data_IF_988905139844
#
_entry.id   IF_988905139844
#
_cell.length_a   1.000
_cell.length_b   1.000
_cell.length_c   1.000
_cell.angle_alpha   90.00
_cell.angle_beta   90.00
_cell.angle_gamma   90.00
#
_symmetry.space_group_name_H-M   'P 1'
#
loop_
_entity.id
_entity.type
_entity.pdbx_description
1 polymer ?
#
# COMPACT_ATOMS: atom_id res chain seq x y z
N UNK A 1 -11.97 -2.77 2.52
CA UNK A 1 -10.64 -2.21 2.96
C UNK A 1 -10.48 -2.87 4.22
N UNK A 2 -8.97 -3.55 4.32
CA UNK A 2 -8.78 -4.29 5.13
C UNK A 2 -6.63 -3.63 5.63
N UNK A 3 -5.88 -4.44 6.56
CA UNK A 3 -5.08 -3.69 7.56
C UNK A 3 -4.26 -4.73 7.46
N UNK A 4 -2.56 -4.86 6.64
CA UNK A 4 -2.23 -6.02 7.00
C UNK A 4 -0.97 -6.03 7.25
N UNK A 5 -0.67 -7.01 8.23
CA UNK A 5 1.31 -6.78 8.53
C UNK A 5 1.73 -7.75 8.12
N UNK A 6 3.20 -7.93 8.17
CA UNK A 6 4.02 -8.99 7.17
C UNK A 6 4.46 -10.26 8.50
N UNK A 7 4.07 -11.67 8.88
CA UNK A 7 4.69 -12.12 9.69
C UNK A 7 4.71 -13.31 9.20
N UNK A 8 5.84 -13.83 9.37
CA UNK A 8 6.86 -15.33 8.65
C UNK A 8 7.14 -15.83 7.24
N UNK A 9 6.89 -14.41 6.24
CA UNK A 9 6.44 -13.72 5.06
C UNK A 9 5.45 -14.27 4.51
N UNK A 10 4.09 -13.98 5.51
CA UNK A 10 2.93 -14.15 4.85
C UNK A 10 1.98 -12.75 5.66
N UNK A 11 0.87 -11.89 4.55
CA UNK A 11 0.20 -11.23 4.99
C UNK A 11 -0.76 -12.14 6.31
N UNK A 12 -0.86 -11.22 7.43
CA UNK A 12 -1.88 -11.66 8.10
C UNK A 12 -2.47 -10.55 8.81
N UNK A 13 -3.88 -10.33 8.48
CA UNK A 13 -4.56 -9.18 8.60
C UNK A 13 -4.70 -8.56 10.25
N UNK A 14 -4.53 -7.34 10.46
CA UNK A 14 -4.26 -7.01 11.66
C UNK A 14 -5.31 -6.08 12.30
N UNK A 15 -6.48 -5.42 11.25
CA UNK A 15 -7.72 -4.75 11.34
C UNK A 15 -8.36 -4.82 10.15
N UNK A 16 -9.65 -4.61 10.00
CA UNK A 16 -10.66 -4.20 9.19
C UNK A 16 -10.74 -2.98 8.60
N UNK A 17 -10.14 -2.12 9.78
CA UNK A 17 -9.88 -0.73 9.32
C UNK A 17 -8.75 0.27 10.35
N UNK A 18 -8.65 1.16 9.91
CA UNK A 18 -7.57 1.77 10.07
C UNK A 18 -7.95 2.27 11.60
N UNK A 19 -8.77 2.52 11.80
CA UNK A 19 -9.42 3.37 12.97
C UNK A 19 -9.17 2.28 13.58
N UNK A 20 -9.84 0.95 13.54
CA UNK A 20 -9.45 -0.28 14.53
C UNK A 20 -7.94 -0.08 14.82
N UNK A 21 -7.41 -0.41 13.54
CA UNK A 21 -5.74 -0.41 14.14
C UNK A 21 -4.86 0.76 14.75
N UNK A 22 -5.33 1.67 14.34
CA UNK A 22 -4.87 2.84 15.65
C UNK A 22 -5.71 3.40 16.72
N UNK A 23 -6.68 2.67 17.17
CA UNK A 23 -7.68 3.25 18.26
C UNK A 23 -8.01 4.90 17.77
N UNK A 24 -8.49 5.34 16.54
CA UNK A 24 -9.11 6.52 16.27
C UNK A 24 -10.59 6.55 16.27
N UNK A 25 -11.24 7.25 16.30
CA UNK A 25 -12.67 7.47 16.42
C UNK A 25 -13.27 7.22 14.84
N UNK A 26 -12.25 7.88 13.96
CA UNK A 26 -12.64 8.74 12.45
C UNK A 26 -11.42 9.15 11.62
N UNK A 27 -11.56 8.54 10.66
CA UNK A 27 -10.06 9.01 9.93
C UNK A 27 -10.77 9.00 8.18
N UNK A 28 -11.07 10.63 8.05
CA UNK A 28 -12.23 10.69 6.46
C UNK A 28 -10.89 10.83 5.27
N UNK A 29 -9.53 11.06 5.83
CA UNK A 29 -7.66 10.98 5.07
C UNK A 29 -7.56 9.86 5.10
N UNK A 30 -6.82 9.08 4.43
CA UNK A 30 -5.96 7.83 4.76
C UNK A 30 -4.63 8.88 4.43
N UNK A 31 -4.46 9.77 3.39
CA UNK A 31 -3.35 9.84 2.62
C UNK A 31 -2.96 11.70 3.50
N UNK A 32 -3.86 11.96 3.71
CA UNK A 32 -3.27 12.74 4.81
C UNK A 32 -2.79 12.43 6.27
N UNK A 33 -3.62 10.93 6.91
CA UNK A 33 -3.05 10.75 7.78
C UNK A 33 -1.61 10.13 7.55
N UNK A 34 -1.38 9.55 6.91
CA UNK A 34 0.05 8.78 6.38
C UNK A 34 0.96 10.20 6.10
N UNK A 35 0.51 11.01 5.68
CA UNK A 35 1.44 12.55 5.57
C UNK A 35 1.87 12.73 6.79
N UNK A 36 0.52 13.36 7.63
CA UNK A 36 0.76 13.85 9.01
C UNK A 36 1.89 13.37 9.76
N UNK A 37 1.83 11.76 9.47
CA UNK A 37 2.60 11.10 10.12
C UNK A 37 3.90 10.50 9.70
N UNK A 38 4.60 11.47 8.84
CA UNK A 38 5.90 11.22 7.88
C UNK A 38 6.09 10.70 7.04
N UNK A 39 4.77 10.03 6.61
CA UNK A 39 5.05 9.69 4.79
C UNK A 39 5.31 10.36 4.01
N UNK A 40 5.69 10.01 3.17
CA UNK A 40 5.78 10.53 1.32
C UNK A 40 5.52 9.45 0.57
N UNK A 41 4.57 9.97 -0.47
CA UNK A 41 4.81 8.93 -1.72
C UNK A 41 5.92 8.81 -2.04
N UNK A 42 6.73 7.52 -2.39
CA UNK A 42 7.93 6.92 -3.01
C UNK A 42 7.93 6.19 -4.37
N UNK A 43 7.27 6.00 -4.84
CA UNK A 43 6.36 4.98 -5.47
C UNK A 43 4.99 5.40 -5.86
N UNK A 44 4.60 5.09 -7.21
CA UNK A 44 3.47 4.76 -7.75
C UNK A 44 3.36 3.94 -8.86
N UNK A 45 2.85 2.36 -8.92
CA UNK A 45 3.03 1.79 -9.78
C UNK A 45 1.49 1.42 -10.51
N UNK A 46 1.25 2.16 -11.50
CA UNK A 46 -0.30 2.21 -12.30
C UNK A 46 -0.92 1.30 -12.36
N UNK A 47 -1.94 1.28 -11.79
CA UNK A 47 -3.34 0.47 -11.11
C UNK A 47 -2.98 -0.66 -10.04
N UNK A 48 -1.68 -0.72 -9.60
CA UNK A 48 -1.47 -1.55 -8.92
C UNK A 48 -1.40 -1.68 -7.18
N UNK A 49 -0.64 -0.62 -6.76
CA UNK A 49 -0.24 0.15 -5.75
C UNK A 49 0.56 1.45 -5.31
N UNK A 50 0.35 2.20 -4.34
CA UNK A 50 1.39 3.41 -4.31
C UNK A 50 1.85 3.02 -3.20
N UNK A 51 3.38 3.30 -3.31
CA UNK A 51 3.92 2.59 -1.97
C UNK A 51 4.52 4.18 -1.07
N UNK A 52 4.26 4.12 0.45
CA UNK A 52 4.80 5.62 1.28
C UNK A 52 5.84 4.99 1.73
N UNK A 53 6.81 5.53 2.24
CA UNK A 53 7.99 5.90 2.95
C UNK A 53 8.00 6.83 4.11
N UNK A 54 8.38 6.19 5.42
CA UNK A 54 8.38 7.19 6.48
C UNK A 54 9.74 7.98 6.42
N UNK A 55 9.64 9.11 6.23
CA UNK A 55 11.28 10.25 6.08
C UNK A 55 12.03 9.46 7.74
N UNK A 56 12.93 9.69 7.22
CA UNK A 56 14.24 9.43 8.33
C UNK A 56 14.09 10.95 9.03
N UNK A 57 13.87 11.08 10.58
CA UNK A 57 13.88 12.24 11.34
C UNK A 57 12.84 12.64 11.81
N UNK A 58 11.29 11.85 10.97
CA UNK A 58 10.06 12.23 11.26
C UNK A 58 9.76 11.52 12.97
N UNK A 59 8.75 12.74 13.24
CA UNK A 59 8.39 12.30 14.58
C UNK A 59 7.98 11.14 14.56
N UNK A 60 8.27 10.04 15.37
CA UNK A 60 7.66 8.88 15.72
C UNK A 60 6.17 8.51 16.28
N UNK A 61 5.66 8.20 14.96
CA UNK A 61 3.53 8.52 15.34
C UNK A 61 3.71 7.25 16.39
N UNK A 62 2.75 7.54 17.42
CA UNK A 62 2.22 6.46 18.78
C UNK A 62 1.32 5.15 17.71
N UNK A 63 0.91 5.84 16.70
CA UNK A 63 0.01 5.62 15.95
C UNK A 63 0.23 4.04 15.13
N UNK A 64 1.30 4.45 14.32
CA UNK A 64 1.97 3.38 13.22
C UNK A 64 3.42 3.52 14.00
N UNK A 65 4.01 3.51 14.87
CA UNK A 65 4.88 2.99 15.53
C UNK A 65 5.98 1.88 14.74
N UNK A 66 6.93 1.92 14.46
CA UNK A 66 7.99 0.86 13.92
C UNK A 66 7.20 0.57 12.48
N UNK A 67 6.57 1.28 11.62
CA UNK A 67 6.26 0.87 10.65
C UNK A 67 6.61 2.25 9.66
N UNK A 68 7.54 1.63 8.45
CA UNK A 68 8.45 2.06 7.49
C UNK A 68 8.05 2.42 6.70
N UNK A 69 7.01 1.08 5.76
CA UNK A 69 6.91 1.52 5.04
C UNK A 69 5.20 0.96 4.57
N UNK A 70 4.15 1.51 4.08
CA UNK A 70 2.75 1.33 4.02
C UNK A 70 3.17 1.27 2.04
N UNK A 71 2.03 -0.02 1.79
CA UNK A 71 1.37 -0.03 0.63
C UNK A 71 -0.10 0.35 0.71
N UNK A 72 -0.30 0.86 -0.36
CA UNK A 72 -1.63 1.12 -0.80
C UNK A 72 -2.23 0.12 -2.61
N UNK A 73 -2.71 -0.82 -1.71
CA UNK A 73 -2.67 -1.67 -2.73
C UNK A 73 -4.17 -1.80 -3.57
N UNK A 74 -4.51 -1.76 -5.12
CA UNK A 74 -5.72 -1.35 -5.32
C UNK A 74 -6.20 -3.30 -5.63
N UNK A 75 -7.35 -3.74 -5.35
CA UNK A 75 -7.68 -4.91 -5.61
C UNK A 75 -8.64 -5.33 -6.37
N UNK A 76 -9.13 -4.12 -6.70
CA UNK A 76 -10.45 -3.47 -7.81
C UNK A 76 -10.51 -1.93 -8.24
N UNK A 77 -11.63 -1.21 -8.94
CA UNK A 77 -11.86 -0.07 -9.10
C UNK A 77 -12.57 0.64 -7.74
N UNK A 78 -12.47 0.25 -6.77
CA UNK A 78 -13.60 0.51 -5.73
C UNK A 78 -12.40 0.25 -3.98
N UNK A 79 -11.70 -0.54 -4.20
CA UNK A 79 -11.16 -1.27 -2.71
C UNK A 79 -9.79 -1.20 -3.38
N UNK A 80 -9.40 -0.60 -1.90
CA UNK A 80 -8.13 -0.55 -1.91
C UNK A 80 -7.53 -1.55 -0.26
N UNK A 81 -6.42 -1.85 -0.12
CA UNK A 81 -5.92 -2.68 0.95
C UNK A 81 -4.87 -1.88 1.76
N UNK A 82 -4.45 -2.26 2.52
CA UNK A 82 -3.02 -1.76 3.17
C UNK A 82 -2.40 -2.60 3.69
N UNK A 83 -1.09 -2.55 3.35
CA UNK A 83 0.04 -3.36 3.81
C UNK A 83 0.86 -2.59 4.67
N UNK A 84 1.19 -2.45 5.93
CA UNK A 84 2.04 -2.09 7.12
C UNK A 84 3.22 -3.17 7.17
N UNK A 85 4.14 -2.39 6.54
CA UNK A 85 5.75 -3.22 7.07
C UNK A 85 6.56 -2.19 7.62
N UNK A 86 7.42 -3.15 8.78
CA UNK A 86 8.27 -2.51 9.77
C UNK A 86 9.83 -2.09 9.14
N UNK A 87 10.43 -1.29 9.59
CA UNK A 87 12.37 -1.86 8.96
C UNK A 87 12.71 -3.20 8.90
N UNK A 88 12.02 -3.62 8.30
CA UNK A 88 12.93 -5.16 8.00
C UNK A 88 12.37 -5.54 6.89
N UNK A 89 14.25 -5.64 6.21
CA UNK A 89 14.22 -6.25 4.68
C UNK A 89 13.56 -7.29 4.09
N UNK A 90 13.27 -8.12 5.03
CA UNK A 90 12.83 -9.38 4.67
C UNK A 90 11.81 -9.24 4.40
N UNK A 91 10.64 -8.57 5.36
CA UNK A 91 9.57 -8.67 5.12
C UNK A 91 9.25 -7.70 3.75
N UNK A 92 9.70 -6.17 4.06
CA UNK A 92 10.01 -5.90 2.80
C UNK A 92 10.03 -6.50 0.98
N UNK A 93 10.85 -7.64 1.10
CA UNK A 93 11.00 -8.05 0.03
C UNK A 93 9.85 -9.31 -0.24
N UNK A 94 8.82 -9.83 0.68
CA UNK A 94 8.33 -10.42 0.87
C UNK A 94 6.98 -9.39 -0.11
N UNK A 95 6.63 -8.54 0.41
CA UNK A 95 5.44 -7.75 -0.09
C UNK A 95 5.84 -6.98 -1.61
N UNK A 96 7.14 -7.15 -1.90
CA UNK A 96 7.29 -6.71 -3.36
C UNK A 96 7.19 -8.15 -4.42
N UNK A 97 7.36 -9.17 -3.59
CA UNK A 97 7.41 -10.49 -4.33
C UNK A 97 5.95 -10.13 -4.53
N UNK A 98 4.92 -10.28 -2.90
CA UNK A 98 3.58 -10.24 -3.61
C UNK A 98 2.83 -9.89 -4.54
N UNK A 99 3.15 -8.58 -4.81
CA UNK A 99 2.90 -7.92 -5.14
C UNK A 99 2.74 -7.81 -6.83
N UNK A 100 4.33 -8.26 -7.32
CA UNK A 100 4.66 -8.28 -8.38
C UNK A 100 2.94 -9.44 -9.70
N UNK A 101 2.87 -10.14 -9.02
CA UNK A 101 1.29 -10.15 -10.14
C UNK A 101 0.48 -9.53 -10.09
N UNK A 102 0.14 -8.41 -9.77
CA UNK A 102 -0.30 -7.44 -9.68
C UNK A 102 -0.25 -6.44 -10.49
N UNK A 103 0.98 -6.08 -10.43
CA UNK A 103 1.71 -4.87 -11.55
C UNK A 103 1.99 -5.61 -12.72
N UNK A 104 2.68 -6.94 -13.03
CA UNK A 104 2.29 -7.36 -14.11
C UNK A 104 1.13 -7.40 -14.89
N UNK A 105 -0.20 -7.67 -14.20
CA UNK A 105 -1.45 -7.36 -14.90
C UNK A 105 -1.51 -6.42 -15.31
N UNK A 106 -1.56 -5.06 -14.51
CA UNK A 106 -1.93 -3.62 -15.06
C UNK A 106 -0.96 -3.72 -16.08
N UNK A 107 0.11 -3.89 -16.25
CA UNK A 107 1.00 -3.72 -17.59
C UNK A 107 0.61 -4.43 -19.09
N UNK A 108 -0.31 -6.15 -18.53
CA UNK A 108 -0.74 -6.62 -19.68
C UNK A 108 -1.90 -5.79 -19.89
N UNK A 109 -3.16 -4.79 -19.36
CA UNK A 109 -4.16 -4.64 -19.18
C UNK A 109 -3.64 -2.96 -20.20
N UNK A 110 -3.41 -2.42 -19.92
CA UNK A 110 -2.93 -1.07 -20.76
C UNK A 110 -1.90 -1.50 -21.83
N UNK A 111 -1.46 -2.35 -22.19
CA UNK A 111 -0.89 -3.03 -23.76
C UNK A 111 -2.07 -3.93 -24.06
N UNK A 112 -3.04 -4.14 -23.91
CA UNK A 112 -4.40 -4.46 -24.58
C UNK A 112 -5.06 -3.45 -24.71
N UNK A 113 -5.01 -2.45 -23.88
CA UNK A 113 -5.87 -1.21 -24.26
C UNK A 113 -5.77 0.06 -24.84
N UNK A 114 -4.05 -0.30 -25.41
CA UNK A 114 -3.78 0.77 -26.31
C UNK A 114 -3.68 -0.21 -27.83
N UNK A 115 -3.97 -1.45 -27.81
CA UNK A 115 -3.90 -2.33 -28.93
C UNK A 115 -5.74 -2.29 -29.31
N UNK A 116 -6.49 -2.04 -29.06
CA UNK A 116 -8.15 -1.89 -29.00
C UNK A 116 -8.03 -0.39 -29.54
N UNK A 117 -7.36 0.75 -28.70
CA UNK A 117 -7.30 2.13 -29.31
C UNK A 117 -6.75 2.27 -30.74
N UNK A 118 -5.47 1.50 -31.04
CA UNK A 118 -4.81 1.23 -32.46
C UNK A 118 -5.66 0.84 -33.71
N UNK A 119 -6.83 0.05 -33.02
CA UNK A 119 -7.43 -0.92 -34.22
C UNK A 119 -8.56 -0.43 -34.45
N UNK A 120 -9.28 0.73 -33.73
CA UNK A 120 -10.30 1.24 -33.84
C UNK A 120 -10.54 3.01 -34.19
N UNK A 121 -9.57 3.10 -35.28
CA UNK A 121 -9.23 4.22 -35.86
C UNK A 121 -8.91 4.14 -37.65
#
# INVERSE_FOLDING_TARGET
>A
MAIYTVKQGQLVKAADTLEQFTGRDLIDDYDQLLRSNGFVVAEEQAHAYMRYVRLTGARPSPVLHGIKYVFDVAIDNDSVEYILVTDDLGAYLDVVRMLEPLVNRGIRLEQELERETLFSQ
#
